data_IF_301233557861
#
_entry.id   IF_301233557861
#
_cell.length_a   1.000
_cell.length_b   1.000
_cell.length_c   1.000
_cell.angle_alpha   90.00
_cell.angle_beta   90.00
_cell.angle_gamma   90.00
#
_symmetry.space_group_name_H-M   'P 1'
#
loop_
_entity.id
_entity.type
_entity.pdbx_description
1 polymer ?
#
# COMPACT_ATOMS: atom_id res chain seq x y z
N UNK A 1 19.34 -5.64 49.08
CA UNK A 1 20.36 -5.06 48.08
C UNK A 1 20.12 -6.68 47.10
N UNK A 2 19.96 -6.82 46.15
CA UNK A 2 20.19 -6.51 44.85
C UNK A 2 21.16 -7.44 44.42
N UNK A 3 20.92 -8.86 43.65
CA UNK A 3 21.95 -9.31 42.59
C UNK A 3 21.29 -10.64 41.92
N UNK A 4 20.94 -11.39 41.20
CA UNK A 4 21.45 -10.84 39.34
C UNK A 4 21.01 -11.52 38.93
N UNK A 5 20.55 -11.30 37.74
CA UNK A 5 20.11 -12.39 36.62
C UNK A 5 21.68 -12.99 35.83
N UNK A 6 20.63 -14.34 36.01
CA UNK A 6 21.03 -14.92 34.46
C UNK A 6 20.01 -15.56 33.84
N UNK A 7 20.48 -15.90 32.53
CA UNK A 7 18.92 -16.31 31.51
C UNK A 7 20.26 -17.60 31.46
N UNK A 8 19.71 -18.66 30.78
CA UNK A 8 20.33 -19.86 30.17
C UNK A 8 18.63 -20.11 29.34
N UNK A 9 18.20 -20.07 27.66
CA UNK A 9 18.79 -20.34 26.55
C UNK A 9 18.12 -21.80 26.36
N UNK A 10 17.40 -21.71 25.18
CA UNK A 10 17.57 -23.69 24.83
C UNK A 10 16.30 -24.14 25.09
N UNK A 11 15.37 -24.92 24.47
CA UNK A 11 15.27 -25.37 23.12
C UNK A 11 14.10 -25.22 22.46
N UNK A 12 14.05 -24.96 21.05
CA UNK A 12 12.70 -25.10 19.89
C UNK A 12 12.73 -26.74 20.09
N UNK A 13 10.91 -27.44 19.74
CA UNK A 13 10.16 -27.76 18.95
C UNK A 13 8.32 -27.24 18.83
N UNK A 14 7.99 -27.21 17.93
CA UNK A 14 6.99 -27.80 17.09
C UNK A 14 6.22 -28.54 18.41
N UNK A 15 4.77 -28.01 17.88
CA UNK A 15 3.45 -28.40 17.18
C UNK A 15 2.23 -27.38 16.95
N UNK A 16 2.25 -26.58 15.80
CA UNK A 16 0.93 -27.69 15.03
C UNK A 16 -0.33 -26.72 15.27
N UNK A 17 -0.61 -25.75 14.17
CA UNK A 17 -1.78 -25.95 13.28
C UNK A 17 -3.45 -25.42 13.95
N UNK A 18 -3.57 -24.50 13.84
CA UNK A 18 -5.20 -23.78 13.38
C UNK A 18 -5.75 -23.40 14.18
N UNK A 19 -6.37 -22.17 13.42
CA UNK A 19 -7.17 -21.04 14.17
C UNK A 19 -6.70 -19.36 14.33
N UNK A 20 -7.29 -18.78 13.61
CA UNK A 20 -8.22 -18.14 13.00
C UNK A 20 -7.91 -17.32 11.41
N UNK A 21 -8.31 -18.46 10.53
CA UNK A 21 -8.46 -17.29 9.00
C UNK A 21 -9.83 -16.81 9.59
N UNK A 22 -10.10 -15.69 9.70
CA UNK A 22 -11.69 -14.80 9.60
C UNK A 22 -11.37 -13.41 9.56
N UNK A 23 -11.14 -12.45 8.42
CA UNK A 23 -11.19 -11.84 8.03
C UNK A 23 -11.86 -11.56 6.48
N UNK A 24 -12.42 -12.91 5.86
CA UNK A 24 -12.48 -12.88 4.45
C UNK A 24 -14.07 -13.91 4.73
N UNK A 25 -15.39 -13.46 4.88
CA UNK A 25 -16.34 -13.89 4.80
C UNK A 25 -17.43 -11.95 4.95
N UNK A 26 -16.72 -11.20 3.46
CA UNK A 26 -18.41 -10.82 3.03
C UNK A 26 -19.10 -11.67 2.68
N UNK A 27 -19.95 -12.02 2.91
CA UNK A 27 -21.27 -12.76 1.95
C UNK A 27 -21.59 -11.82 0.94
N UNK A 28 -21.14 -11.80 0.02
CA UNK A 28 -21.88 -10.68 -1.19
C UNK A 28 -21.91 -12.06 -2.01
N UNK A 29 -22.96 -12.76 -2.52
CA UNK A 29 -23.72 -13.25 -3.34
C UNK A 29 -23.11 -12.44 -4.97
N UNK A 30 -22.30 -12.52 -5.57
CA UNK A 30 -22.69 -11.90 -7.09
C UNK A 30 -21.26 -11.20 -6.83
N UNK A 31 -20.61 -11.63 -8.26
CA UNK A 31 -19.59 -11.28 -9.39
C UNK A 31 -18.43 -12.04 -8.63
N UNK A 32 -17.75 -13.23 -9.23
CA UNK A 32 -16.05 -13.37 -8.87
C UNK A 32 -15.73 -11.81 -9.68
N UNK A 33 -14.67 -11.69 -8.62
CA UNK A 33 -13.14 -11.02 -9.46
C UNK A 33 -12.69 -11.58 -10.51
N UNK A 34 -12.66 -11.11 -11.31
CA UNK A 34 -11.61 -11.83 -12.67
C UNK A 34 -10.62 -11.78 -12.67
N UNK A 35 -9.63 -12.83 -12.09
CA UNK A 35 -8.56 -13.05 -11.49
C UNK A 35 -7.68 -12.65 -13.64
N UNK A 36 -7.04 -10.89 -13.13
CA UNK A 36 -6.51 -10.93 -14.75
C UNK A 36 -5.37 -11.90 -14.84
N UNK A 37 -5.27 -12.34 -15.77
CA UNK A 37 -4.23 -12.62 -16.90
C UNK A 37 -2.98 -11.94 -16.52
N UNK A 38 -2.05 -12.23 -15.74
CA UNK A 38 -0.70 -11.97 -15.48
C UNK A 38 -0.45 -11.14 -17.36
N UNK A 39 -0.77 -9.63 -17.15
CA UNK A 39 -0.48 -9.27 -18.45
C UNK A 39 0.86 -8.63 -18.52
N UNK A 40 1.47 -8.38 -19.84
CA UNK A 40 2.74 -8.10 -19.92
C UNK A 40 3.10 -6.83 -19.01
N UNK A 41 4.38 -6.69 -19.07
CA UNK A 41 4.85 -5.59 -18.01
C UNK A 41 4.97 -4.14 -18.88
N UNK A 42 4.18 -3.97 -17.36
CA UNK A 42 3.81 -2.16 -17.89
C UNK A 42 5.43 -1.44 -18.39
N UNK A 43 5.30 -1.01 -19.52
CA UNK A 43 6.25 0.10 -19.65
C UNK A 43 6.45 1.21 -19.33
N UNK A 44 5.71 2.04 -18.90
CA UNK A 44 5.06 3.50 -18.26
C UNK A 44 5.99 2.87 -16.88
N UNK A 45 6.82 3.98 -16.68
CA UNK A 45 7.31 4.65 -15.58
C UNK A 45 6.60 5.55 -14.25
N UNK A 46 5.12 5.32 -15.10
CA UNK A 46 3.80 6.01 -14.16
C UNK A 46 2.23 5.23 -14.09
N UNK A 47 1.54 5.15 -13.65
CA UNK A 47 0.17 5.00 -13.80
C UNK A 47 -0.68 5.91 -13.51
N UNK A 48 -1.82 6.65 -14.41
CA UNK A 48 -2.76 7.41 -14.22
C UNK A 48 -4.22 6.58 -13.33
N UNK A 49 -4.57 7.16 -12.47
CA UNK A 49 -5.58 7.09 -11.40
C UNK A 49 -6.21 8.01 -11.40
N UNK A 50 -7.64 7.74 -11.67
CA UNK A 50 -8.56 9.13 -11.18
C UNK A 50 -7.56 10.59 -11.90
N UNK A 51 -7.12 10.75 -13.42
CA UNK A 51 -6.80 11.62 -13.80
C UNK A 51 -5.63 12.39 -12.88
N UNK A 52 -5.16 11.49 -11.99
CA UNK A 52 -3.99 11.90 -11.39
C UNK A 52 -2.54 10.69 -11.39
N UNK A 53 -1.36 10.87 -11.81
CA UNK A 53 -0.29 10.38 -12.37
C UNK A 53 0.45 9.93 -10.94
N UNK A 54 1.09 8.51 -10.91
CA UNK A 54 1.56 7.84 -9.75
C UNK A 54 2.54 7.27 -10.47
N UNK A 55 3.70 7.58 -9.74
CA UNK A 55 4.80 6.32 -9.58
C UNK A 55 4.71 5.07 -9.73
N UNK A 56 5.56 4.58 -10.65
CA UNK A 56 5.08 2.47 -10.94
C UNK A 56 6.56 2.14 -11.02
N UNK A 57 6.86 1.38 -9.84
CA UNK A 57 8.02 0.37 -9.83
C UNK A 57 8.51 0.21 -10.93
N UNK A 58 9.63 -0.27 -11.42
CA UNK A 58 10.05 -0.63 -12.27
C UNK A 58 9.87 -1.72 -12.82
N UNK A 59 9.63 -2.52 -13.67
CA UNK A 59 9.23 -4.03 -13.63
C UNK A 59 8.12 -4.31 -13.41
N UNK A 60 7.32 -3.48 -12.76
CA UNK A 60 5.51 -4.14 -12.28
C UNK A 60 4.72 -4.56 -13.32
N UNK A 61 4.24 -5.58 -13.12
CA UNK A 61 3.30 -6.07 -14.23
C UNK A 61 1.61 -6.07 -13.53
N UNK A 62 0.65 -5.86 -13.99
CA UNK A 62 -0.32 -6.18 -13.65
C UNK A 62 -0.96 -6.76 -13.10
N UNK A 63 -1.24 -6.77 -11.66
CA UNK A 63 -2.19 -7.79 -10.93
C UNK A 63 -3.58 -7.57 -10.77
N UNK A 64 -4.36 -6.88 -10.59
CA UNK A 64 -5.33 -6.47 -10.96
C UNK A 64 -5.71 -4.83 -10.76
N UNK A 65 -6.96 -4.24 -11.40
CA UNK A 65 -7.41 -3.43 -11.75
C UNK A 65 -8.84 -3.29 -10.83
N UNK A 66 -9.10 -2.87 -9.73
CA UNK A 66 -10.10 -2.35 -9.32
C UNK A 66 -11.00 -0.87 -9.14
N UNK A 67 -10.16 -0.29 -10.46
CA UNK A 67 -11.21 1.24 -10.52
C UNK A 67 -10.64 1.99 -9.39
N UNK A 68 -10.58 1.45 -8.35
CA UNK A 68 -10.71 2.95 -6.99
C UNK A 68 -9.39 2.27 -6.76
N UNK A 69 -8.26 1.54 -7.14
CA UNK A 69 -7.00 1.46 -6.65
C UNK A 69 -6.48 0.43 -7.97
N UNK A 70 -5.34 0.33 -8.43
CA UNK A 70 -4.51 -0.84 -9.11
C UNK A 70 -3.53 -1.61 -8.10
N UNK A 71 -3.43 -3.06 -7.89
CA UNK A 71 -2.40 -3.40 -7.85
C UNK A 71 -1.43 -3.98 -8.61
N UNK A 72 -0.31 -4.09 -8.43
CA UNK A 72 1.14 -5.18 -9.34
C UNK A 72 1.79 -5.92 -8.42
N UNK A 73 2.17 -6.48 -9.20
CA UNK A 73 3.48 -7.44 -9.14
C UNK A 73 4.90 -7.09 -9.69
N UNK A 74 6.11 -7.01 -9.14
CA UNK A 74 7.58 -7.10 -8.86
C UNK A 74 8.35 -8.07 -8.58
N UNK A 75 8.84 -8.15 -9.31
CA UNK A 75 10.26 -9.05 -8.84
C UNK A 75 11.10 -8.75 -7.93
N UNK A 76 10.86 -7.83 -7.15
CA UNK A 76 11.72 -7.28 -5.90
C UNK A 76 11.47 -7.66 -4.75
N UNK A 77 12.16 -7.52 -4.01
CA UNK A 77 12.21 -7.75 -2.24
C UNK A 77 11.29 -6.44 -1.95
N UNK A 78 9.88 -7.18 -0.79
CA UNK A 78 9.11 -5.80 0.04
C UNK A 78 10.34 -4.46 0.41
N UNK A 79 11.43 -4.88 0.87
CA UNK A 79 12.16 -3.56 1.51
C UNK A 79 12.63 -2.82 0.36
N UNK A 80 12.97 -3.59 -0.59
CA UNK A 80 13.68 -2.44 -2.28
C UNK A 80 12.51 -1.70 -2.39
N UNK A 81 11.05 -2.31 -2.41
CA UNK A 81 9.84 -1.15 -3.42
C UNK A 81 10.23 -0.31 -2.29
N UNK A 82 9.80 -0.41 -0.91
CA UNK A 82 9.86 0.64 0.23
C UNK A 82 10.33 1.42 0.18
N UNK A 83 11.69 1.36 -0.13
CA UNK A 83 12.74 2.31 -0.33
C UNK A 83 12.46 3.03 -1.40
N UNK A 84 12.30 2.75 -2.48
CA UNK A 84 12.15 3.09 -3.94
C UNK A 84 11.30 4.13 -3.77
N UNK A 85 9.93 3.45 -3.24
CA UNK A 85 8.77 4.28 -3.35
C UNK A 85 9.00 5.81 -2.18
N UNK A 86 10.05 5.80 -1.08
CA UNK A 86 10.67 6.96 -0.43
C UNK A 86 11.40 7.78 -1.06
N UNK A 87 11.94 7.16 -1.76
CA UNK A 87 12.71 8.00 -2.74
C UNK A 87 12.06 8.67 -4.17
N UNK A 88 11.48 7.79 -4.71
CA UNK A 88 10.64 8.36 -5.66
C UNK A 88 9.14 9.11 -5.78
N UNK A 89 9.07 9.17 -4.43
CA UNK A 89 7.38 9.82 -3.89
C UNK A 89 8.29 11.61 -3.75
N UNK A 90 9.12 11.42 -2.94
CA UNK A 90 10.08 12.71 -3.07
C UNK A 90 10.52 13.59 -3.54
N UNK A 91 11.34 12.56 -4.63
CA UNK A 91 11.89 13.09 -6.06
C UNK A 91 10.41 14.14 -6.62
N UNK A 92 9.17 13.66 -6.94
CA UNK A 92 8.24 13.93 -7.25
C UNK A 92 6.81 15.17 -6.71
N UNK A 93 7.66 15.46 -5.10
CA UNK A 93 7.26 16.49 -4.84
C UNK A 93 5.91 15.67 -3.37
N UNK A 94 6.34 14.40 -3.42
CA UNK A 94 5.08 14.22 -2.50
C UNK A 94 5.86 13.87 -0.53
N UNK A 95 4.98 14.14 -0.13
CA UNK A 95 5.51 14.01 1.25
C UNK A 95 4.63 13.34 1.92
N UNK A 96 5.46 12.04 2.94
CA UNK A 96 5.25 11.36 3.66
C UNK A 96 4.67 12.11 5.10
N UNK A 97 3.41 11.14 5.02
CA UNK A 97 2.17 11.40 6.77
C UNK A 97 2.81 10.71 7.91
N UNK A 98 3.44 9.91 7.24
CA UNK A 98 4.21 8.39 8.57
C UNK A 98 4.89 8.08 7.96
N UNK A 99 5.88 7.07 8.95
CA UNK A 99 6.83 5.54 7.84
C UNK A 99 5.66 4.59 7.43
N UNK A 100 6.54 3.65 7.42
CA UNK A 100 5.78 2.34 6.74
C UNK A 100 5.66 1.63 8.12
N UNK A 101 4.09 1.60 8.14
CA UNK A 101 3.35 0.96 9.14
C UNK A 101 3.49 -0.76 8.61
N UNK A 102 3.79 -1.43 9.54
CA UNK A 102 3.35 -3.20 9.24
C UNK A 102 1.45 -3.76 9.65
N UNK A 103 1.10 -3.78 8.91
CA UNK A 103 -0.37 -4.43 8.99
C UNK A 103 -0.33 -5.80 8.48
N UNK A 104 0.00 -7.02 9.30
CA UNK A 104 0.06 -8.07 9.24
C UNK A 104 0.76 -8.90 8.01
N UNK A 105 2.00 -8.18 7.76
CA UNK A 105 2.96 -8.85 6.10
C UNK A 105 2.77 -7.92 5.62
N UNK A 106 1.60 -6.90 5.31
CA UNK A 106 1.59 -5.76 4.22
C UNK A 106 1.77 -4.37 4.97
N UNK A 107 3.17 -3.94 4.57
CA UNK A 107 3.66 -2.51 5.20
C UNK A 107 2.64 -1.46 3.96
N UNK A 108 2.65 -0.42 4.88
CA UNK A 108 1.74 0.77 4.19
C UNK A 108 2.20 2.18 4.79
N UNK A 109 2.37 3.30 3.83
CA UNK A 109 2.64 4.60 3.88
C UNK A 109 1.38 5.36 2.99
N UNK A 110 1.12 6.49 3.77
CA UNK A 110 0.30 7.36 3.16
C UNK A 110 1.60 8.48 2.53
N UNK A 111 0.95 9.16 1.77
CA UNK A 111 1.59 10.53 0.65
C UNK A 111 0.75 11.18 0.65
N UNK A 112 1.48 12.76 0.42
CA UNK A 112 0.37 13.75 0.27
C UNK A 112 0.96 14.64 -0.93
N UNK A 113 0.37 15.37 -1.75
CA UNK A 113 1.27 16.57 -2.72
C UNK A 113 0.12 17.71 -2.67
N UNK A 114 0.76 18.80 -3.33
CA UNK A 114 -0.08 19.53 -3.54
C UNK A 114 -0.65 20.92 -2.10
N UNK A 115 -1.68 21.56 -2.19
CA UNK A 115 -2.27 22.56 -1.10
C UNK A 115 -2.53 21.95 -0.05
N UNK A 116 -2.39 22.19 1.28
CA UNK A 116 -2.57 21.47 2.52
C UNK A 116 -3.76 22.30 2.40
N UNK A 117 -5.20 21.01 2.50
CA UNK A 117 -6.47 21.67 3.25
C UNK A 117 -6.74 22.15 4.39
N UNK A 118 -7.36 22.87 4.68
CA UNK A 118 -7.81 23.08 6.37
C UNK A 118 -7.41 22.56 7.53
N UNK A 119 -7.74 21.13 6.96
CA UNK A 119 -7.03 20.28 8.24
C UNK A 119 -5.56 19.75 7.81
N UNK A 120 -5.06 20.22 8.32
CA UNK A 120 -3.53 19.47 8.11
C UNK A 120 -3.01 18.78 7.54
N UNK A 121 -4.11 17.17 8.10
CA UNK A 121 -3.48 16.04 7.84
C UNK A 121 -3.74 15.78 6.23
N UNK A 122 -4.73 16.43 5.62
CA UNK A 122 -4.97 16.28 4.04
C UNK A 122 -4.18 17.57 3.22
N UNK A 123 -3.69 16.56 2.06
CA UNK A 123 -3.66 17.69 0.53
C UNK A 123 -4.38 17.72 -0.50
N UNK A 124 -4.49 18.19 -1.06
CA UNK A 124 -5.18 18.10 -2.88
C UNK A 124 -5.08 17.14 -3.24
N UNK A 125 -3.90 16.32 -3.37
CA UNK A 125 -3.61 14.60 -3.98
C UNK A 125 -3.35 14.02 -2.43
N UNK A 126 -3.82 12.95 -2.19
CA UNK A 126 -3.28 11.44 -1.37
C UNK A 126 -3.27 10.51 -1.59
N UNK A 127 -2.36 9.57 -1.65
CA UNK A 127 -2.03 8.60 -2.11
C UNK A 127 -1.76 7.22 -0.83
N UNK A 128 -2.06 5.92 -0.81
CA UNK A 128 -1.60 4.59 0.25
C UNK A 128 -1.03 3.77 -0.65
N UNK A 129 0.25 3.90 -0.55
CA UNK A 129 1.00 2.72 -0.89
C UNK A 129 0.92 1.37 -0.07
N UNK A 130 0.83 0.22 -0.58
CA UNK A 130 1.03 -1.21 0.27
C UNK A 130 1.66 -1.60 -0.82
N UNK A 131 2.56 -2.21 0.15
CA UNK A 131 3.57 -3.77 -0.03
C UNK A 131 3.52 -4.64 0.63
N UNK A 132 3.15 -5.76 0.17
CA UNK A 132 3.45 -7.09 0.49
C UNK A 132 3.82 -8.52 0.11
N UNK A 133 4.63 -8.72 0.41
CA UNK A 133 5.21 -10.46 0.05
C UNK A 133 4.36 -11.04 -0.92
N UNK A 134 4.42 -11.60 -1.64
CA UNK A 134 3.79 -12.56 -3.24
C UNK A 134 3.66 -13.94 -2.19
N UNK A 135 3.23 -14.65 -2.41
CA UNK A 135 3.20 -16.09 -2.14
C UNK A 135 3.84 -16.62 -3.00
N UNK A 136 4.32 -16.30 -4.87
CA UNK A 136 4.95 -16.94 -5.24
C UNK A 136 6.48 -16.55 -5.80
N UNK A 137 6.96 -15.62 -4.54
CA UNK A 137 8.34 -14.60 -4.77
C UNK A 137 7.53 -13.42 -5.03
N UNK A 138 7.98 -12.10 -5.28
CA UNK A 138 8.38 -11.29 -5.41
C UNK A 138 7.52 -10.19 -4.43
N UNK A 139 7.14 -9.47 -4.79
CA UNK A 139 6.23 -7.95 -4.37
C UNK A 139 4.98 -8.15 -4.95
N UNK A 140 4.00 -8.26 -3.95
CA UNK A 140 2.72 -6.90 -4.11
C UNK A 140 3.00 -5.76 -3.77
N UNK A 141 2.48 -4.87 -4.50
CA UNK A 141 1.96 -3.59 -4.73
C UNK A 141 0.73 -3.01 -4.98
N UNK A 142 0.38 -2.13 -4.23
CA UNK A 142 -1.14 -1.46 -4.27
C UNK A 142 -1.01 -0.42 -4.27
N UNK A 143 -1.42 0.65 -5.27
CA UNK A 143 -1.44 2.39 -5.03
C UNK A 143 -2.77 2.86 -5.46
N UNK A 144 -3.38 3.12 -4.03
CA UNK A 144 -4.78 3.57 -3.81
C UNK A 144 -4.76 5.60 -3.49
N UNK A 145 -5.00 5.91 -4.28
CA UNK A 145 -5.83 7.25 -4.24
C UNK A 145 -7.07 7.81 -3.27
N UNK A 146 -6.71 7.89 -2.15
CA UNK A 146 -7.48 8.52 -1.47
C UNK A 146 -8.27 9.95 -1.74
N UNK A 147 -9.28 9.38 -1.99
CA UNK A 147 -10.32 10.99 -2.53
C UNK A 147 -10.61 11.75 -1.23
N UNK A 148 -10.56 12.74 -1.19
CA UNK A 148 -10.94 13.40 -0.25
C UNK A 148 -11.95 14.66 -0.69
N UNK A 149 -12.71 14.49 -1.66
CA UNK A 149 -14.06 15.36 -2.25
C UNK A 149 -14.45 15.72 -0.82
N UNK A 150 -14.00 17.05 -0.22
CA UNK A 150 -14.66 17.66 0.15
C UNK A 150 -14.64 19.02 -0.62
N UNK A 151 -15.45 19.23 -1.65
CA UNK A 151 -15.86 20.39 -2.14
C UNK A 151 -16.32 21.12 -0.71
N UNK A 152 -15.91 22.11 -0.85
CA UNK A 152 -16.62 23.23 -0.03
C UNK A 152 -17.47 23.86 -1.05
N UNK A 153 -18.92 23.85 -0.33
CA UNK A 153 -20.15 24.65 -0.98
C UNK A 153 -20.11 25.82 -1.56
N UNK A 154 -20.11 26.40 -2.52
CA UNK A 154 -19.54 27.86 -2.88
C UNK A 154 -20.77 28.54 -1.91
N UNK A 155 -20.25 29.42 -1.08
CA UNK A 155 -21.30 30.49 -0.09
C UNK A 155 -21.69 30.96 -1.07
N UNK A 156 -23.36 30.93 -1.44
CA UNK A 156 -24.50 31.62 -1.83
C UNK A 156 -24.02 33.24 -1.70
N UNK A 157 -23.58 33.79 -2.08
CA UNK A 157 -23.89 35.36 -1.53
C UNK A 157 -25.38 35.37 -1.72
N UNK A 158 -25.63 35.87 -0.60
CA UNK A 158 -27.26 36.04 -0.34
C UNK A 158 -27.01 37.60 -0.78
#
# INVERSE_FOLDING_TARGET
MKHLQRLALGTVCCTAILCSAMMLVGCNKGRRATAAKTSTPIQDDHVTLNGTEYPLHPGSTLFQDLKISMAYRVEAEPSNVRAWYDEQMAAEGWEPLADWIDFGGSHQKDFRRGERLPNSQFGEYMVKIGVAPHKKGGTHLMILPILNKYRRKPKSDG
#
